data_IF_709583313253
#
_entry.id   IF_709583313253
#
_cell.length_a   1.000
_cell.length_b   1.000
_cell.length_c   1.000
_cell.angle_alpha   90.00
_cell.angle_beta   90.00
_cell.angle_gamma   90.00
#
_symmetry.space_group_name_H-M   'P 1'
#
loop_
_entity.id
_entity.type
_entity.pdbx_description
1 polymer ?
#
# COMPACT_ATOMS: atom_id res chain seq x y z
N UNK A 1 32.95 0.83 0.95
CA UNK A 1 31.82 1.51 0.46
C UNK A 1 30.54 2.37 1.70
N UNK A 2 31.14 2.74 2.52
CA UNK A 2 30.07 3.17 3.72
C UNK A 2 27.96 3.52 3.29
N UNK A 3 27.24 3.09 3.56
CA UNK A 3 25.85 3.01 3.76
C UNK A 3 25.77 4.86 4.42
N UNK A 4 25.48 5.92 2.71
CA UNK A 4 25.34 6.69 3.47
C UNK A 4 23.79 7.24 3.63
N UNK A 5 23.07 7.72 4.59
CA UNK A 5 21.65 7.67 5.09
C UNK A 5 20.84 7.60 3.69
N UNK A 6 21.25 8.46 2.78
CA UNK A 6 20.80 7.89 1.01
C UNK A 6 20.45 6.92 0.77
N UNK A 7 21.30 5.76 0.63
CA UNK A 7 21.61 4.55 0.02
C UNK A 7 20.50 3.78 1.18
N UNK A 8 20.35 4.22 2.67
CA UNK A 8 19.36 3.63 2.98
C UNK A 8 18.03 3.94 3.11
N UNK A 9 17.56 5.17 2.79
CA UNK A 9 16.58 5.88 2.51
C UNK A 9 15.95 5.09 1.24
N UNK A 10 16.50 5.07 0.11
CA UNK A 10 16.45 3.72 -1.24
C UNK A 10 15.81 2.99 -0.98
N UNK A 11 17.03 2.56 -0.15
CA UNK A 11 16.81 0.63 0.57
C UNK A 11 15.02 0.65 0.62
N UNK A 12 14.81 1.56 2.13
CA UNK A 12 13.36 1.46 2.36
C UNK A 12 12.19 1.78 1.40
N UNK A 13 12.89 2.90 0.41
CA UNK A 13 11.47 3.19 -0.66
C UNK A 13 11.44 2.05 -1.30
N UNK A 14 12.59 1.29 -2.01
CA UNK A 14 12.03 0.01 -3.12
C UNK A 14 11.59 -1.10 -2.04
N UNK A 15 11.43 -1.46 -0.30
CA UNK A 15 11.09 -2.05 0.33
C UNK A 15 9.77 -1.81 0.26
N UNK A 16 9.17 -0.57 0.44
CA UNK A 16 7.59 0.20 0.74
C UNK A 16 6.96 -0.46 -0.72
N UNK A 17 7.76 -0.03 -1.71
CA UNK A 17 7.61 -0.59 -2.70
C UNK A 17 7.03 -2.02 -3.49
N UNK A 18 8.02 -2.81 -2.99
CA UNK A 18 7.71 -3.94 -3.01
C UNK A 18 6.95 -4.65 -1.79
N UNK A 19 6.07 -3.97 -1.18
CA UNK A 19 5.07 -4.52 0.06
C UNK A 19 3.79 -4.21 -0.87
N UNK A 20 4.00 -3.01 -1.18
CA UNK A 20 2.98 -2.80 -1.70
C UNK A 20 2.71 -3.29 -3.09
N UNK A 21 3.46 -3.44 -4.06
CA UNK A 21 3.08 -4.95 -5.34
C UNK A 21 2.82 -6.27 -4.75
N UNK A 22 2.84 -6.22 -3.62
CA UNK A 22 1.95 -7.41 -2.72
C UNK A 22 0.84 -7.72 -2.50
N UNK A 23 0.84 -6.39 -2.35
CA UNK A 23 -1.04 -5.96 -1.69
C UNK A 23 -1.51 -5.89 -2.71
N UNK A 24 -0.97 -5.15 -3.91
CA UNK A 24 -1.73 -4.90 -5.13
C UNK A 24 -2.31 -6.56 -5.83
N UNK A 25 -1.09 -7.39 -5.72
CA UNK A 25 -1.61 -9.07 -5.79
C UNK A 25 -2.73 -9.31 -5.26
N UNK A 26 -2.42 -9.08 -4.26
CA UNK A 26 -3.70 -9.51 -3.52
C UNK A 26 -5.02 -9.05 -3.46
N UNK A 27 -5.00 -7.85 -3.46
CA UNK A 27 -6.24 -7.16 -4.04
C UNK A 27 -7.18 -7.57 -5.48
N UNK A 28 -6.34 -7.61 -6.48
CA UNK A 28 -6.61 -8.77 -7.74
C UNK A 28 -7.03 -10.04 -7.33
N UNK A 29 -6.58 -10.72 -6.48
CA UNK A 29 -7.13 -12.12 -5.87
C UNK A 29 -8.39 -12.03 -5.69
N UNK A 30 -8.91 -10.88 -4.68
CA UNK A 30 -9.87 -10.84 -4.17
C UNK A 30 -10.36 -10.28 -4.95
N UNK A 31 -10.33 -9.68 -5.91
CA UNK A 31 -11.71 -8.98 -6.78
C UNK A 31 -11.82 -10.49 -7.54
N UNK A 32 -11.02 -11.06 -8.20
CA UNK A 32 -11.00 -12.56 -8.71
C UNK A 32 -12.14 -13.14 -8.13
N UNK A 33 -12.16 -13.49 -7.01
CA UNK A 33 -12.87 -13.94 -6.31
C UNK A 33 -14.32 -13.88 -5.98
N UNK A 34 -14.19 -12.72 -5.68
CA UNK A 34 -15.69 -11.64 -5.40
C UNK A 34 -16.24 -11.90 -6.76
N UNK A 35 -15.74 -11.60 -8.01
CA UNK A 35 -15.93 -11.70 -9.49
C UNK A 35 -16.76 -13.05 -9.69
N UNK A 36 -16.34 -14.17 -9.40
CA UNK A 36 -16.24 -15.63 -8.95
C UNK A 36 -17.82 -15.68 -8.47
N UNK A 37 -17.93 -14.99 -7.42
CA UNK A 37 -19.02 -14.91 -6.09
C UNK A 37 -20.40 -14.49 -7.30
N UNK A 38 -20.22 -13.59 -7.43
CA UNK A 38 -20.87 -12.67 -8.61
C UNK A 38 -21.35 -13.37 -9.91
N UNK A 39 -20.58 -13.68 -10.18
CA UNK A 39 -20.99 -14.90 -11.31
C UNK A 39 -21.65 -16.06 -11.06
N UNK A 40 -21.75 -16.62 -10.27
CA UNK A 40 -22.21 -17.59 -9.73
C UNK A 40 -23.63 -17.21 -9.20
N UNK A 41 -23.72 -15.76 -8.42
CA UNK A 41 -25.29 -15.57 -7.94
C UNK A 41 -26.01 -15.01 -9.42
N UNK A 42 -25.22 -14.53 -10.02
CA UNK A 42 -26.34 -14.37 -11.37
C UNK A 42 -26.72 -15.97 -12.02
N UNK A 43 -25.89 -16.31 -11.97
CA UNK A 43 -26.28 -18.11 -12.51
C UNK A 43 -27.28 -18.58 -12.21
N UNK A 44 -27.65 -18.63 -10.63
CA UNK A 44 -28.33 -18.95 -9.65
C UNK A 44 -30.06 -18.35 -9.97
N UNK A 45 -29.82 -17.22 -10.77
CA UNK A 45 -31.03 -16.47 -10.44
C UNK A 45 -31.56 -16.74 -12.03
N UNK A 46 -30.61 -17.06 -12.94
CA UNK A 46 -31.36 -17.38 -14.39
C UNK A 46 -31.50 -18.65 -14.42
N UNK A 47 -31.04 -19.97 -13.59
CA UNK A 47 -31.50 -21.09 -12.97
C UNK A 47 -33.18 -20.96 -12.66
N UNK A 48 -33.01 -19.74 -11.37
CA UNK A 48 -34.34 -19.95 -10.65
C UNK A 48 -35.39 -19.69 -11.72
N UNK A 49 -35.17 -18.71 -12.75
CA UNK A 49 -36.39 -18.32 -13.53
C UNK A 49 -36.73 -19.34 -14.96
N UNK A 50 -35.73 -20.08 -15.27
CA UNK A 50 -35.96 -21.28 -16.09
C UNK A 50 -36.87 -22.47 -15.18
N UNK A 51 -36.24 -22.79 -13.88
CA UNK A 51 -36.98 -23.37 -13.29
C UNK A 51 -38.69 -23.02 -12.91
N UNK A 52 -38.63 -21.75 -12.96
CA UNK A 52 -40.26 -21.51 -12.92
C UNK A 52 -40.51 -21.35 -13.99
N UNK A 53 -39.97 -21.39 -15.17
CA UNK A 53 -40.67 -21.08 -16.51
C UNK A 53 -41.63 -23.16 -16.83
N UNK A 54 -40.24 -23.86 -16.91
CA UNK A 54 -41.03 -24.96 -17.13
C UNK A 54 -40.91 -26.37 -15.91
N UNK A 55 -42.01 -25.83 -15.00
CA UNK A 55 -41.43 -26.59 -13.91
C UNK A 55 -41.89 -28.55 -14.29
N UNK A 56 -42.21 -29.05 -14.78
CA UNK A 56 -43.02 -30.29 -15.22
C UNK A 56 -41.45 -31.19 -15.39
N UNK A 57 -40.29 -30.22 -16.05
CA UNK A 57 -38.94 -31.19 -16.25
C UNK A 57 -37.85 -30.51 -15.90
N UNK A 58 -38.26 -28.98 -15.06
CA UNK A 58 -36.37 -28.54 -14.50
C UNK A 58 -36.05 -28.65 -12.98
N UNK A 59 -37.00 -29.13 -12.35
CA UNK A 59 -37.45 -29.04 -11.13
C UNK A 59 -36.19 -30.05 -10.25
N UNK A 60 -36.13 -31.31 -10.80
CA UNK A 60 -35.03 -32.01 -10.51
C UNK A 60 -33.77 -31.75 -10.37
N UNK A 61 -33.52 -31.76 -11.79
CA UNK A 61 -32.31 -31.36 -12.22
C UNK A 61 -32.21 -29.65 -11.68
N UNK A 62 -32.58 -28.59 -11.75
CA UNK A 62 -32.40 -27.46 -10.85
C UNK A 62 -32.15 -27.79 -9.27
N UNK A 63 -32.92 -28.59 -8.49
CA UNK A 63 -32.52 -28.94 -7.24
C UNK A 63 -31.12 -29.51 -6.91
N UNK A 64 -30.73 -30.17 -7.69
CA UNK A 64 -29.40 -30.56 -7.92
C UNK A 64 -28.45 -29.40 -8.46
N UNK A 65 -29.02 -28.75 -8.96
CA UNK A 65 -27.59 -27.57 -9.38
C UNK A 65 -27.56 -26.61 -8.17
N UNK A 66 -28.95 -26.20 -7.68
CA UNK A 66 -29.09 -25.77 -6.70
C UNK A 66 -28.19 -26.01 -5.19
N UNK A 67 -28.33 -27.46 -4.93
CA UNK A 67 -27.16 -27.67 -3.71
C UNK A 67 -25.64 -28.07 -4.16
N UNK A 68 -25.48 -27.81 -5.36
CA UNK A 68 -24.27 -27.77 -5.63
C UNK A 68 -23.25 -26.55 -5.79
N UNK A 69 -24.22 -25.18 -6.33
CA UNK A 69 -24.05 -23.70 -6.22
C UNK A 69 -23.89 -23.42 -5.09
N UNK A 70 -24.78 -23.98 -3.65
CA UNK A 70 -24.56 -23.17 -2.20
C UNK A 70 -23.10 -23.91 -1.96
N UNK A 71 -23.08 -25.03 -2.14
CA UNK A 71 -21.56 -25.38 -1.64
C UNK A 71 -20.13 -24.68 -2.09
N UNK A 72 -20.43 -24.43 -3.35
CA UNK A 72 -19.44 -23.41 -4.13
C UNK A 72 -19.37 -22.05 -3.45
N UNK A 73 -20.96 -21.87 -3.46
CA UNK A 73 -20.75 -19.83 -3.22
C UNK A 73 -19.99 -20.33 -1.37
N UNK A 74 -20.60 -20.84 -0.83
CA UNK A 74 -19.91 -21.17 0.92
C UNK A 74 -18.48 -21.43 0.54
N UNK A 75 -18.02 -21.94 -0.11
CA UNK A 75 -15.80 -22.29 -0.23
C UNK A 75 -15.80 -20.87 -1.03
N UNK A 76 -16.44 -20.36 -1.85
CA UNK A 76 -15.78 -18.65 -2.19
C UNK A 76 -16.04 -17.96 -1.22
N UNK A 77 -16.63 -17.20 -0.26
CA UNK A 77 -17.11 -17.10 0.80
C UNK A 77 -15.92 -17.20 1.64
N UNK A 78 -15.69 -18.17 1.99
CA UNK A 78 -14.80 -18.30 2.76
C UNK A 78 -13.11 -18.20 2.57
N UNK A 79 -13.15 -18.43 1.04
CA UNK A 79 -11.79 -17.99 0.26
C UNK A 79 -11.54 -16.16 0.26
N UNK A 80 -12.94 -16.22 0.09
CA UNK A 80 -12.75 -14.30 -0.30
C UNK A 80 -12.69 -13.85 1.74
N UNK A 81 -13.51 -14.27 3.00
CA UNK A 81 -12.99 -13.96 4.02
C UNK A 81 -11.10 -14.44 4.03
N UNK A 82 -11.03 -15.33 3.83
CA UNK A 82 -9.07 -15.85 3.96
C UNK A 82 -8.16 -14.58 3.19
N UNK A 83 -9.07 -14.37 2.04
CA UNK A 83 -8.22 -12.88 1.22
C UNK A 83 -8.15 -11.80 1.93
N UNK A 84 -8.96 -11.61 2.29
CA UNK A 84 -9.97 -10.60 3.03
C UNK A 84 -8.57 -9.97 4.39
N UNK A 85 -8.60 -11.19 4.97
CA UNK A 85 -7.69 -11.30 6.35
C UNK A 85 -5.86 -11.00 5.81
N UNK A 86 -5.38 -11.99 4.79
CA UNK A 86 -3.90 -11.43 4.11
C UNK A 86 -3.69 -9.82 3.59
N UNK A 87 -5.55 -9.72 3.04
CA UNK A 87 -4.84 -8.28 2.78
C UNK A 87 -4.85 -6.95 3.76
N UNK A 88 -5.45 -7.35 4.55
CA UNK A 88 -5.13 -6.78 5.72
C UNK A 88 -3.91 -6.58 6.74
N UNK A 89 -3.33 -7.64 6.90
CA UNK A 89 -2.21 -8.26 7.17
C UNK A 89 -0.97 -7.69 5.87
N UNK A 90 -1.43 -7.46 5.07
CA UNK A 90 -0.25 -6.79 4.14
C UNK A 90 -0.80 -5.53 3.59
N UNK A 91 -1.74 -5.11 3.84
CA UNK A 91 -1.81 -3.53 4.59
C UNK A 91 -0.79 -2.90 5.78
N UNK A 92 -1.02 -3.97 6.88
CA UNK A 92 0.50 -4.02 7.75
C UNK A 92 1.29 -3.74 7.56
N UNK A 93 1.70 -4.51 7.00
CA UNK A 93 3.22 -4.42 6.50
C UNK A 93 3.68 -3.63 5.59
N UNK A 94 2.34 -2.55 4.42
CA UNK A 94 2.92 -1.89 3.84
C UNK A 94 3.29 -0.48 4.79
N UNK A 95 2.29 -0.75 5.92
CA UNK A 95 2.27 0.45 6.70
C UNK A 95 3.29 0.72 7.78
N UNK A 96 3.90 -0.30 8.06
CA UNK A 96 5.41 -0.55 8.42
C UNK A 96 6.39 -0.59 8.31
N UNK A 97 6.90 -0.76 6.94
CA UNK A 97 7.67 -0.47 6.28
C UNK A 97 7.99 0.91 5.51
N UNK A 98 6.17 1.67 6.05
CA UNK A 98 6.04 3.20 5.26
C UNK A 98 6.80 3.76 6.88
N UNK A 99 6.57 3.66 8.01
CA UNK A 99 7.03 3.95 9.27
C UNK A 99 8.32 3.97 9.50
N UNK A 100 8.76 3.01 8.78
CA UNK A 100 10.35 2.71 8.80
C UNK A 100 11.38 3.38 7.73
N UNK A 101 10.61 3.96 6.93
CA UNK A 101 11.29 4.71 5.55
C UNK A 101 11.07 6.18 6.40
N UNK A 102 10.12 6.46 6.98
CA UNK A 102 10.22 8.22 7.45
C UNK A 102 10.93 8.21 8.20
N UNK A 103 11.30 7.50 9.69
CA UNK A 103 12.21 7.80 10.68
C UNK A 103 13.72 7.82 10.06
N UNK A 104 14.02 7.13 8.59
CA UNK A 104 15.50 7.56 8.16
C UNK A 104 15.50 8.86 7.15
N UNK A 105 13.86 8.91 6.37
CA UNK A 105 13.98 10.24 6.22
C UNK A 105 14.18 11.61 6.83
N UNK A 106 13.40 11.85 7.99
CA UNK A 106 13.22 12.56 9.10
C UNK A 106 15.17 12.80 9.73
N UNK A 107 15.63 11.70 9.85
CA UNK A 107 17.15 11.76 9.81
C UNK A 107 17.72 12.37 8.99
N UNK A 108 17.73 12.35 7.56
CA UNK A 108 18.67 13.13 6.64
C UNK A 108 18.32 14.58 6.66
N UNK A 109 17.24 14.48 6.75
CA UNK A 109 16.46 15.90 6.95
C UNK A 109 16.96 16.62 8.14
N UNK A 110 16.86 16.26 9.00
CA UNK A 110 17.95 16.92 10.41
C UNK A 110 19.35 17.34 10.03
N UNK A 111 19.56 16.05 9.45
CA UNK A 111 21.20 16.33 9.19
C UNK A 111 21.51 17.55 8.18
N UNK A 112 20.71 17.69 7.14
CA UNK A 112 21.03 18.80 6.41
C UNK A 112 20.67 19.88 6.51
N UNK A 113 19.50 20.26 7.27
CA UNK A 113 19.44 20.96 8.42
C UNK A 113 20.75 21.77 9.03
N UNK A 114 20.82 20.61 10.21
CA UNK A 114 22.49 20.95 10.44
C UNK A 114 23.01 21.46 9.79
N UNK A 115 23.93 20.92 9.02
CA UNK A 115 24.70 21.46 8.16
C UNK A 115 24.13 22.83 7.30
N UNK A 116 23.51 23.16 6.79
CA UNK A 116 22.76 24.13 6.63
C UNK A 116 23.13 25.90 7.81
N UNK A 117 22.77 25.27 8.93
CA UNK A 117 22.85 25.86 10.13
C UNK A 117 24.20 26.70 10.29
N UNK A 118 25.24 25.01 10.32
CA UNK A 118 26.64 25.74 10.19
C UNK A 118 27.06 26.07 9.16
N UNK A 119 26.84 26.12 8.18
CA UNK A 119 26.99 27.37 7.10
C UNK A 119 26.81 28.79 7.02
N UNK A 120 25.27 28.77 7.64
CA UNK A 120 24.39 30.54 7.54
C UNK A 120 25.50 30.89 8.85
N UNK A 121 25.81 29.86 9.74
CA UNK A 121 26.50 30.64 11.13
C UNK A 121 27.99 30.47 10.53
N UNK A 122 28.62 29.87 9.77
CA UNK A 122 30.07 30.90 9.35
C UNK A 122 29.73 31.98 8.69
N UNK A 123 28.78 31.77 7.03
CA UNK A 123 29.30 32.96 6.44
C UNK A 123 28.28 34.38 7.50
N UNK A 124 27.87 34.43 8.24
CA UNK A 124 27.58 35.15 8.83
C UNK A 124 28.49 35.87 9.58
N UNK A 125 29.58 35.16 10.48
CA UNK A 125 30.64 35.14 11.41
C UNK A 125 31.81 36.06 9.99
N UNK A 126 31.27 35.71 9.05
CA UNK A 126 32.62 36.07 7.72
C UNK A 126 31.99 37.35 7.38
N UNK A 127 30.83 37.37 7.01
CA UNK A 127 30.32 38.61 6.53
C UNK A 127 30.41 40.06 8.11
N UNK A 128 30.13 39.64 9.53
CA UNK A 128 30.80 40.50 10.17
C UNK A 128 31.94 40.52 10.52
N UNK A 129 32.65 39.95 9.91
CA UNK A 129 34.37 40.40 9.93
C UNK A 129 34.58 41.53 9.20
N UNK A 130 33.97 40.52 7.78
CA UNK A 130 34.06 42.20 6.92
C UNK A 130 33.29 43.57 7.26
N UNK A 131 32.29 43.76 7.87
CA UNK A 131 31.84 44.66 8.19
C UNK A 131 32.40 45.43 9.15
N UNK A 132 32.96 44.64 10.01
CA UNK A 132 33.79 45.91 11.28
C UNK A 132 35.16 46.49 10.36
N UNK A 133 35.97 45.47 9.27
CA UNK A 133 37.31 45.81 9.15
C UNK A 133 36.55 47.17 7.75
N UNK A 134 35.61 46.95 7.28
CA UNK A 134 35.33 48.23 6.61
C UNK A 134 34.67 49.40 7.42
N UNK A 135 34.26 48.99 8.40
CA UNK A 135 33.83 50.26 9.50
C UNK A 135 35.42 50.86 9.85
N UNK A 136 36.02 50.11 10.59
CA UNK A 136 37.30 50.79 10.53
C UNK A 136 38.01 51.59 9.71
N UNK A 137 38.10 50.64 8.65
CA UNK A 137 38.75 51.63 7.52
C UNK A 137 37.99 53.47 7.04
N UNK A 138 37.05 53.36 7.65
CA UNK A 138 36.32 54.78 7.87
C UNK A 138 36.74 55.62 8.56
N UNK A 139 37.25 55.29 9.71
CA UNK A 139 37.01 55.96 10.74
C UNK A 139 38.85 56.29 11.35
N UNK A 140 39.52 55.88 10.49
CA UNK A 140 41.23 56.46 10.00
C UNK A 140 41.10 57.42 8.73
#
# INVERSE_FOLDING_TARGET
MGKTLANLIRLHKYRVDEKRRVLGQLYGELHDLEQKLQDLENQLIEEQKIAKSAPDQALFSYGRFHQRAMGIREQLQQAIAAKEQEVEIARDDVNEAFRELKVYEEAEKNRIKRVEEERTRKENIEMDEIAMNLHRRKQD
#
